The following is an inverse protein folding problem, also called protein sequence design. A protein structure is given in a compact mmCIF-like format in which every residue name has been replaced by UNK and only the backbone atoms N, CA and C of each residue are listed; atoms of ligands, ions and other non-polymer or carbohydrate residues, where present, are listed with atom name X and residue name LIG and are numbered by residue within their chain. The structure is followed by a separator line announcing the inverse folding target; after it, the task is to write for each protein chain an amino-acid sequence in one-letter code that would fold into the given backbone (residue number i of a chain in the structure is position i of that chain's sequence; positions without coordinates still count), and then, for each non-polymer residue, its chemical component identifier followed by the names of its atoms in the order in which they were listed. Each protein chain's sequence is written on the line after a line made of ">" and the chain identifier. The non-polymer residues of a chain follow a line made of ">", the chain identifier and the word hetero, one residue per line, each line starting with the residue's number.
data_IF_576832192965
#
_entry.id   IF_576832192965
#
_cell.length_a   1.000
_cell.length_b   1.000
_cell.length_c   1.000
_cell.angle_alpha   90.00
_cell.angle_beta   90.00
_cell.angle_gamma   90.00
#
_symmetry.space_group_name_H-M   'P 1'
#
loop_
_entity.id
_entity.type
_entity.pdbx_description
1 polymer ?
#
# COMPACT_ATOMS: atom_id res chain seq x y z
N UNK A 1 -12.55 -14.99 -8.63
CA UNK A 1 -13.49 -14.35 -7.25
C UNK A 1 -12.84 -14.47 -5.80
N UNK A 2 -13.12 -13.56 -5.15
CA UNK A 2 -12.77 -12.94 -3.89
C UNK A 2 -13.58 -14.16 -3.37
N UNK A 3 -13.05 -15.21 -1.95
CA UNK A 3 -13.47 -16.43 -1.29
C UNK A 3 -13.93 -15.71 -0.64
N UNK A 4 -14.52 -16.54 0.86
CA UNK A 4 -15.36 -15.96 2.07
C UNK A 4 -13.76 -16.27 3.05
N UNK A 5 -13.02 -17.41 2.68
CA UNK A 5 -12.10 -17.84 3.53
C UNK A 5 -10.90 -16.59 3.71
N UNK A 6 -10.83 -15.94 1.99
CA UNK A 6 -9.81 -14.81 2.08
C UNK A 6 -10.74 -14.16 2.95
N UNK A 7 -11.53 -13.49 2.60
CA UNK A 7 -12.25 -12.30 3.33
C UNK A 7 -12.06 -12.69 5.04
N UNK A 8 -12.53 -13.82 5.30
CA UNK A 8 -12.28 -14.26 7.20
C UNK A 8 -10.88 -14.51 7.47
N UNK A 9 -10.06 -14.37 6.85
CA UNK A 9 -8.07 -14.66 7.00
C UNK A 9 -7.83 -13.24 6.94
N UNK A 10 -8.48 -11.88 6.19
CA UNK A 10 -7.80 -10.34 6.30
C UNK A 10 -8.58 -9.94 7.75
N UNK A 11 -10.16 -10.62 7.86
CA UNK A 11 -11.25 -9.74 9.24
C UNK A 11 -10.22 -10.67 10.59
N UNK A 12 -9.52 -11.23 10.43
CA UNK A 12 -8.86 -11.90 11.92
C UNK A 12 -7.97 -10.78 12.25
N UNK A 13 -7.23 -10.34 10.99
CA UNK A 13 -5.89 -9.75 10.88
C UNK A 13 -6.55 -8.33 11.71
N UNK A 14 -7.34 -7.77 11.49
CA UNK A 14 -7.90 -6.59 11.80
C UNK A 14 -7.40 -6.51 13.39
N UNK A 15 -7.06 -5.23 13.38
CA UNK A 15 -7.11 -4.98 14.80
C UNK A 15 -8.34 -4.06 15.61
N UNK A 16 -9.01 -4.21 16.96
CA UNK A 16 -9.85 -3.69 17.34
C UNK A 16 -9.58 -2.12 17.99
N UNK A 17 -10.65 -2.00 18.51
CA UNK A 17 -10.08 -0.25 18.97
C UNK A 17 -9.57 0.78 17.72
N UNK A 18 -9.91 0.71 16.79
CA UNK A 18 -9.10 1.64 15.48
C UNK A 18 -10.07 2.73 14.90
N UNK A 19 -9.75 4.24 14.74
CA UNK A 19 -10.45 4.93 14.34
C UNK A 19 -11.42 5.06 13.19
N UNK A 20 -13.03 4.99 13.00
CA UNK A 20 -13.71 4.76 12.01
C UNK A 20 -13.62 5.40 10.60
N UNK A 21 -14.02 5.10 9.53
CA UNK A 21 -14.09 5.97 8.77
C UNK A 21 -15.32 7.26 8.61
N UNK A 22 -15.90 7.76 7.98
CA UNK A 22 -16.73 8.44 7.58
C UNK A 22 -18.56 7.60 7.59
N UNK A 23 -18.26 6.03 7.81
CA UNK A 23 -19.55 5.21 7.88
C UNK A 23 -19.52 5.20 8.95
N UNK A 24 -18.62 5.39 10.21
CA UNK A 24 -18.82 4.88 11.55
C UNK A 24 -18.54 3.10 11.73
N UNK A 25 -18.12 2.54 10.98
CA UNK A 25 -17.96 1.46 11.30
C UNK A 25 -16.60 1.10 12.05
N UNK A 26 -17.01 0.54 12.94
CA UNK A 26 -15.87 -0.32 13.68
C UNK A 26 -15.38 -1.46 13.14
N UNK A 27 -14.26 -1.52 13.42
CA UNK A 27 -13.42 -3.16 13.16
C UNK A 27 -14.31 -4.16 13.83
N UNK A 28 -15.16 -4.27 15.16
CA UNK A 28 -15.45 -5.26 15.66
C UNK A 28 -17.17 -5.47 15.30
N UNK A 29 -17.58 -4.42 14.19
CA UNK A 29 -18.69 -4.76 13.52
C UNK A 29 -18.36 -5.71 12.41
N UNK A 30 -17.26 -5.55 12.14
CA UNK A 30 -16.71 -6.69 10.92
C UNK A 30 -16.39 -7.82 11.37
N UNK A 31 -16.08 -8.28 12.91
CA UNK A 31 -15.30 -9.50 13.29
C UNK A 31 -16.65 -9.90 14.10
N UNK A 32 -17.68 -9.29 13.97
CA UNK A 32 -18.78 -9.71 14.64
C UNK A 32 -19.27 -11.55 13.76
N UNK A 33 -19.74 -12.30 14.69
CA UNK A 33 -20.28 -13.96 14.31
C UNK A 33 -21.79 -13.53 14.11
N UNK A 34 -22.25 -12.69 14.89
CA UNK A 34 -23.99 -12.72 14.42
C UNK A 34 -24.31 -12.56 13.15
N UNK A 35 -23.69 -11.71 12.25
CA UNK A 35 -24.46 -11.77 10.88
C UNK A 35 -23.55 -12.42 9.33
N UNK A 36 -22.66 -13.02 9.87
CA UNK A 36 -21.48 -13.82 8.34
C UNK A 36 -21.06 -12.27 7.61
N UNK A 37 -20.35 -11.43 8.12
CA UNK A 37 -19.89 -10.57 7.62
C UNK A 37 -18.40 -10.63 6.36
N UNK A 38 -18.04 -11.90 6.41
CA UNK A 38 -17.20 -12.75 5.70
C UNK A 38 -17.91 -13.02 4.48
N UNK A 39 -19.25 -13.65 4.36
CA UNK A 39 -19.65 -14.03 3.46
C UNK A 39 -20.80 -12.59 2.50
N UNK A 40 -20.95 -12.39 3.61
CA UNK A 40 -21.76 -10.59 2.75
C UNK A 40 -20.38 -9.58 2.15
N UNK A 41 -19.12 -9.62 2.81
CA UNK A 41 -18.35 -9.04 2.14
C UNK A 41 -17.94 -9.88 0.52
N UNK A 42 -17.87 -10.91 0.80
CA UNK A 42 -17.32 -11.62 0.01
C UNK A 42 -18.03 -11.63 -1.42
N UNK A 43 -19.57 -11.73 -1.07
CA UNK A 43 -20.26 -11.38 -2.32
C UNK A 43 -20.34 -9.96 -3.09
N UNK A 44 -19.97 -8.84 -1.63
CA UNK A 44 -20.43 -7.53 -2.24
C UNK A 44 -19.12 -6.70 -3.12
N UNK A 45 -17.49 -7.44 -2.84
CA UNK A 45 -16.63 -7.14 -3.13
C UNK A 45 -16.23 -8.05 -4.31
N UNK A 46 -16.79 -8.93 -4.69
CA UNK A 46 -17.11 -9.85 -6.13
C UNK A 46 -17.95 -8.96 -7.11
N UNK A 47 -18.99 -8.27 -6.55
CA UNK A 47 -20.24 -7.31 -7.24
C UNK A 47 -19.31 -5.97 -7.39
N UNK A 48 -18.64 -5.58 -6.78
CA UNK A 48 -17.22 -4.52 -7.23
C UNK A 48 -16.26 -4.25 -8.22
N UNK A 49 -16.15 -6.01 -8.36
CA UNK A 49 -15.29 -6.62 -8.92
C UNK A 49 -15.80 -6.77 -10.63
N UNK A 50 -16.96 -7.36 -10.92
CA UNK A 50 -17.51 -7.93 -11.63
C UNK A 50 -18.42 -6.17 -12.41
N UNK A 51 -19.03 -4.98 -11.26
CA UNK A 51 -19.21 -4.03 -12.02
C UNK A 51 -18.04 -3.02 -12.69
N UNK A 52 -16.55 -3.10 -11.90
CA UNK A 52 -16.00 -2.76 -11.78
C UNK A 52 -16.26 -1.14 -10.93
N UNK A 53 -17.02 -0.86 -10.46
CA UNK A 53 -17.66 0.29 -9.63
C UNK A 53 -17.36 0.48 -8.13
N UNK A 54 -16.57 1.17 -7.75
CA UNK A 54 -16.86 1.25 -5.67
C UNK A 54 -17.59 1.98 -5.50
N UNK A 55 -17.96 1.44 -4.24
CA UNK A 55 -19.18 2.11 -3.02
C UNK A 55 -18.51 4.02 -3.21
N UNK A 56 -19.47 4.64 -3.17
CA UNK A 56 -19.51 6.09 -3.02
C UNK A 56 -18.54 6.51 -2.12
N UNK A 57 -19.02 6.02 -0.48
CA UNK A 57 -18.72 5.84 0.23
C UNK A 57 -17.29 6.10 0.50
N UNK A 58 -16.64 4.97 -0.45
CA UNK A 58 -15.05 4.75 -0.45
C UNK A 58 -13.84 6.07 -1.26
N UNK A 59 -15.49 6.87 -1.72
CA UNK A 59 -14.85 8.31 -2.65
C UNK A 59 -14.22 9.27 -1.55
N UNK A 60 -14.61 9.06 0.18
CA UNK A 60 -14.63 10.18 0.96
C UNK A 60 -14.05 9.80 1.88
N UNK A 61 -12.97 10.53 2.88
CA UNK A 61 -12.11 10.34 3.70
C UNK A 61 -12.02 11.46 4.52
N UNK A 62 -11.86 10.98 6.06
CA UNK A 62 -11.79 12.39 7.16
C UNK A 62 -10.08 12.48 7.51
N UNK A 63 -9.32 13.66 7.04
CA UNK A 63 -8.11 13.54 6.95
C UNK A 63 -7.92 14.54 8.61
N UNK A 64 -6.94 13.71 9.24
CA UNK A 64 -6.83 14.19 11.06
C UNK A 64 -5.24 14.37 10.58
N UNK A 65 -4.83 15.77 11.31
CA UNK A 65 -3.52 16.00 10.99
C UNK A 65 -2.95 16.01 12.63
N UNK A 66 -2.10 14.99 12.32
CA UNK A 66 -1.36 14.71 13.83
C UNK A 66 0.35 15.54 13.97
N UNK A 67 0.49 16.49 14.86
CA UNK A 67 1.74 17.38 14.93
C UNK A 67 2.72 16.29 15.17
N UNK A 68 4.00 17.07 14.75
CA UNK A 68 4.85 15.82 14.91
C UNK A 68 5.76 16.09 16.00
N UNK A 69 5.43 16.65 16.71
CA UNK A 69 5.91 17.09 18.11
C UNK A 69 7.71 18.11 17.73
N UNK A 70 7.34 18.72 16.82
CA UNK A 70 8.61 19.60 16.46
C UNK A 70 8.05 20.80 15.25
N UNK A 71 9.02 21.91 15.70
CA UNK A 71 8.78 23.02 14.94
C UNK A 71 7.43 23.63 15.66
N UNK A 72 6.73 24.93 15.09
CA UNK A 72 5.79 25.92 15.21
C UNK A 72 4.65 24.97 14.96
N UNK A 73 3.26 24.93 16.33
CA UNK A 73 1.83 24.33 15.98
C UNK A 73 1.06 25.51 14.77
N UNK A 74 1.64 26.73 14.46
CA UNK A 74 1.07 27.46 13.43
C UNK A 74 1.56 26.98 11.74
N UNK A 75 2.56 26.16 11.87
CA UNK A 75 2.98 25.72 10.20
C UNK A 75 2.42 24.52 10.27
N UNK A 76 1.74 24.40 8.97
CA UNK A 76 0.66 22.98 8.45
C UNK A 76 1.99 22.53 8.25
N UNK A 77 3.46 22.48 7.71
CA UNK A 77 4.15 21.23 7.39
C UNK A 77 4.75 20.57 8.41
N UNK A 78 4.39 20.73 10.15
CA UNK A 78 4.66 20.30 10.84
C UNK A 78 3.75 19.29 11.43
N UNK A 79 2.99 18.98 10.78
CA UNK A 79 1.50 17.93 10.75
C UNK A 79 1.59 16.79 9.88
N UNK A 80 1.45 15.41 10.13
CA UNK A 80 1.41 14.44 9.46
C UNK A 80 -0.46 14.12 8.98
N UNK A 81 -0.80 14.44 7.87
CA UNK A 81 -2.26 14.36 7.28
C UNK A 81 -1.71 12.34 7.24
N UNK A 82 -3.25 12.24 8.61
CA UNK A 82 -3.80 11.28 8.41
C UNK A 82 -5.40 11.03 7.73
N UNK A 83 -5.39 9.94 7.36
CA UNK A 83 -6.50 9.57 6.43
C UNK A 83 -6.96 8.44 7.12
N UNK A 84 -8.35 8.67 7.69
CA UNK A 84 -9.25 7.61 8.09
C UNK A 84 -10.54 7.04 6.79
N UNK A 85 -10.07 6.21 6.62
CA UNK A 85 -10.52 5.18 5.19
C UNK A 85 -12.05 4.55 6.12
N UNK A 86 -13.03 3.91 5.69
CA UNK A 86 -13.75 3.15 5.54
C UNK A 86 -13.26 1.43 5.83
N UNK A 87 -13.36 1.03 7.01
CA UNK A 87 -12.77 -0.14 7.44
C UNK A 87 -12.94 -1.09 6.40
N UNK A 88 -14.06 -1.38 5.58
CA UNK A 88 -14.89 -2.09 4.35
C UNK A 88 -13.70 -2.09 3.17
N UNK A 89 -13.35 -0.49 2.73
CA UNK A 89 -12.43 -0.38 1.91
C UNK A 89 -10.73 -0.95 2.04
N UNK A 90 -10.46 -0.82 4.01
CA UNK A 90 -9.30 -1.49 4.16
C UNK A 90 -9.17 -2.89 3.88
N UNK A 91 -10.29 -3.60 4.18
CA UNK A 91 -10.62 -4.73 4.38
C UNK A 91 -10.32 -5.42 2.48
N UNK A 92 -11.02 -5.05 1.56
CA UNK A 92 -10.90 -5.07 -0.22
C UNK A 92 -9.60 -4.63 -0.20
N UNK A 93 -8.82 -3.70 0.22
CA UNK A 93 -7.17 -3.46 -0.22
C UNK A 93 -6.38 -4.62 0.25
N UNK A 94 -6.07 -4.86 1.54
CA UNK A 94 -6.17 -5.97 1.98
C UNK A 94 -6.01 -7.47 1.27
N UNK A 95 -7.08 -7.67 0.76
CA UNK A 95 -7.23 -9.16 0.21
C UNK A 95 -6.33 -8.26 -1.37
N UNK A 96 -6.61 -7.52 -1.82
CA UNK A 96 -6.35 -7.19 -3.28
C UNK A 96 -4.24 -7.56 -3.05
N UNK A 97 -3.86 -6.56 -2.12
CA UNK A 97 -2.26 -6.39 -1.86
C UNK A 97 -2.12 -7.87 -1.70
N UNK A 98 -2.40 -8.90 -0.40
CA UNK A 98 -2.54 -10.22 -1.06
C UNK A 98 -2.28 -10.85 -2.03
N UNK A 99 -3.00 -10.94 -2.54
CA UNK A 99 -3.07 -10.96 -3.67
C UNK A 99 -2.07 -10.93 -5.24
N UNK A 100 -1.93 -9.47 -5.30
CA UNK A 100 -0.51 -8.88 -5.80
C UNK A 100 0.79 -9.31 -5.62
N UNK A 101 1.23 -9.53 -4.22
CA UNK A 101 2.16 -10.03 -3.54
C UNK A 101 2.39 -11.80 -4.03
N UNK A 102 1.52 -12.19 -4.51
CA UNK A 102 1.42 -13.56 -4.29
C UNK A 102 2.44 -13.85 -6.80
N UNK A 103 1.86 -12.65 -6.84
CA UNK A 103 2.64 -12.48 -8.21
C UNK A 103 3.76 -11.64 -8.67
N UNK A 104 3.64 -10.74 -7.69
CA UNK A 104 5.31 -10.15 -8.08
C UNK A 104 6.14 -10.58 -6.82
N UNK A 105 7.41 -10.96 -7.75
CA UNK A 105 8.65 -10.53 -6.78
C UNK A 105 8.90 -9.65 -6.92
N UNK A 106 9.43 -9.34 -5.28
CA UNK A 106 10.40 -8.19 -5.37
C UNK A 106 11.73 -8.21 -5.22
N UNK A 107 12.68 -7.68 -4.75
CA UNK A 107 14.08 -7.78 -5.34
C UNK A 107 14.76 -8.10 -3.64
N UNK A 108 15.19 -8.67 -3.74
CA UNK A 108 16.02 -9.72 -2.97
C UNK A 108 17.07 -8.27 -1.71
N UNK A 109 16.86 -7.35 -2.20
CA UNK A 109 17.81 -6.02 -1.62
C UNK A 109 16.76 -5.31 -0.99
N UNK A 110 15.73 -5.42 -0.94
CA UNK A 110 14.05 -5.00 -0.79
C UNK A 110 13.92 -4.86 0.80
N UNK A 111 14.02 -4.26 1.68
CA UNK A 111 13.97 -4.68 3.18
C UNK A 111 12.53 -3.70 3.20
N UNK A 112 11.78 -2.47 2.86
CA UNK A 112 11.16 -1.35 3.09
C UNK A 112 9.85 -2.50 2.62
N UNK A 113 8.73 -2.58 3.48
CA UNK A 113 7.33 -3.13 3.41
C UNK A 113 7.37 -4.88 2.96
N UNK A 114 8.58 -5.49 3.25
CA UNK A 114 8.49 -6.81 3.18
C UNK A 114 8.68 -7.48 3.90
N UNK A 115 7.26 -8.37 4.23
CA UNK A 115 7.23 -9.38 5.61
C UNK A 115 8.86 -10.22 5.78
N UNK A 116 9.18 -9.90 7.45
CA UNK A 116 10.46 -10.82 8.30
C UNK A 116 11.59 -9.66 7.66
N UNK A 117 11.59 -8.79 6.32
CA UNK A 117 12.58 -8.13 6.25
C UNK A 117 12.48 -6.35 7.25
N UNK A 118 13.31 -6.41 7.97
CA UNK A 118 12.65 -4.57 8.62
C UNK A 118 14.21 -4.04 8.81
N UNK A 119 14.04 -2.92 9.20
CA UNK A 119 15.22 -1.79 9.28
C UNK A 119 16.60 -2.62 10.11
N UNK A 120 16.38 -3.35 11.23
CA UNK A 120 17.52 -3.70 11.51
C UNK A 120 17.96 -4.73 10.67
N UNK A 121 17.58 -5.36 9.89
CA UNK A 121 17.97 -6.54 8.68
C UNK A 121 18.82 -5.57 7.73
N UNK A 122 18.03 -4.40 7.23
CA UNK A 122 18.41 -3.67 6.28
C UNK A 122 20.01 -3.23 6.46
N UNK A 123 19.79 -2.49 8.13
CA UNK A 123 21.14 -2.14 8.92
C UNK A 123 22.23 -3.53 8.81
N UNK A 124 21.75 -4.25 8.95
CA UNK A 124 22.65 -5.79 9.27
C UNK A 124 23.35 -5.69 7.94
N UNK A 125 22.81 -5.75 6.83
CA UNK A 125 23.57 -6.34 5.89
C UNK A 125 24.28 -4.88 5.10
N UNK A 126 23.89 -3.45 5.45
CA UNK A 126 24.89 -2.33 4.96
C UNK A 126 26.26 -2.82 5.66
N UNK A 127 25.91 -2.79 7.23
CA UNK A 127 27.22 -2.92 7.80
C UNK A 127 27.99 -3.97 7.13
N UNK A 128 27.77 -5.40 7.19
CA UNK A 128 28.51 -6.55 6.27
C UNK A 128 28.67 -6.33 4.65
N UNK A 129 27.88 -5.45 4.44
CA UNK A 129 28.73 -5.04 2.90
C UNK A 129 29.99 -3.87 3.03
N UNK A 130 29.85 -3.19 3.94
CA UNK A 130 31.14 -1.75 4.31
C UNK A 130 32.07 -2.90 5.02
N UNK A 131 31.84 -3.74 6.06
CA UNK A 131 32.58 -4.50 6.64
C UNK A 131 33.66 -5.22 5.61
N UNK A 132 32.88 -5.73 4.39
CA UNK A 132 33.76 -6.80 3.61
C UNK A 132 34.37 -5.49 2.74
N UNK A 133 34.34 -4.61 2.49
CA UNK A 133 35.31 -3.80 1.24
C UNK A 133 36.23 -2.73 2.46
N UNK A 134 35.89 -2.85 3.58
CA UNK A 134 37.24 -2.28 4.07
C UNK A 134 38.30 -3.17 4.51
N UNK A 135 37.68 -4.67 4.33
CA UNK A 135 38.89 -5.28 4.46
C UNK A 135 39.85 -6.06 3.34
N UNK A 136 39.04 -5.75 2.02
CA UNK A 136 39.45 -5.43 0.80
C UNK A 136 40.38 -4.21 0.92
N UNK A 137 40.66 -3.04 1.25
CA UNK A 137 41.38 -1.96 1.69
C UNK A 137 41.03 -1.07 0.02
N UNK A 138 39.54 -1.50 -0.12
CA UNK A 138 38.86 -1.23 -1.12
C UNK A 138 38.02 0.80 -0.79
N UNK A 139 37.94 1.21 -1.65
CA UNK A 139 37.23 2.87 -0.80
C UNK A 139 36.03 3.15 -0.73
N UNK A 140 35.70 2.97 -0.14
CA UNK A 140 34.06 2.97 0.18
C UNK A 140 33.30 4.26 0.55
N UNK A 141 32.34 4.30 -0.74
CA UNK A 141 31.25 5.17 -0.62
C UNK A 141 30.22 4.96 -1.11
N UNK A 142 29.28 5.66 0.17
CA UNK A 142 27.80 5.29 0.75
C UNK A 142 26.81 6.45 0.00
N UNK A 143 25.41 6.59 -0.39
CA UNK A 143 25.25 8.01 -0.92
C UNK A 143 23.25 7.35 -0.27
N UNK A 144 22.68 8.25 0.67
CA UNK A 144 21.27 7.96 1.10
C UNK A 144 20.76 8.98 -0.03
N UNK A 145 19.68 8.66 -0.38
CA UNK A 145 18.64 8.77 -1.38
C UNK A 145 17.39 8.79 -0.62
N UNK A 146 16.67 9.83 -0.71
CA UNK A 146 15.70 10.18 0.32
C UNK A 146 14.55 10.92 -0.64
N UNK A 147 13.64 10.09 -1.42
CA UNK A 147 12.10 10.63 -2.18
C UNK A 147 11.50 11.31 -1.66
N UNK A 148 11.55 12.94 -1.82
CA UNK A 148 10.02 13.84 -1.10
C UNK A 148 9.03 13.23 -1.58
N UNK A 149 8.03 13.45 -0.46
CA UNK A 149 6.68 13.04 -1.43
C UNK A 149 6.57 11.55 -2.04
N UNK A 150 6.92 10.39 -1.94
CA UNK A 150 7.25 9.81 -3.07
C UNK A 150 5.51 9.13 -3.67
N UNK A 151 4.48 8.87 -2.81
CA UNK A 151 3.11 8.47 -2.77
C UNK A 151 2.84 9.07 -3.80
N UNK A 152 2.77 10.69 -3.44
CA UNK A 152 2.07 11.78 -4.24
C UNK A 152 2.18 12.22 -5.22
N UNK A 153 3.92 11.79 -6.00
CA UNK A 153 4.11 12.18 -6.72
C UNK A 153 4.49 11.13 -7.83
N UNK A 154 4.37 9.67 -7.84
CA UNK A 154 4.31 9.05 -8.66
C UNK A 154 3.19 9.07 -9.83
N UNK A 155 3.47 8.93 -10.90
CA UNK A 155 2.01 9.24 -11.79
C UNK A 155 1.49 7.67 -12.10
N UNK A 156 0.34 7.67 -12.27
CA UNK A 156 -0.23 6.34 -11.91
C UNK A 156 -0.05 5.64 -13.33
N UNK A 157 -0.09 6.07 -14.54
CA UNK A 157 0.52 5.56 -15.63
C UNK A 157 1.43 4.44 -15.07
N UNK A 158 2.35 5.24 -14.83
CA UNK A 158 3.75 4.29 -14.74
C UNK A 158 3.53 3.27 -13.41
N UNK A 159 2.52 3.18 -12.85
CA UNK A 159 2.14 2.33 -11.20
C UNK A 159 1.35 1.23 -12.35
N UNK A 160 0.08 1.58 -13.44
CA UNK A 160 -0.01 0.39 -14.12
C UNK A 160 1.03 -0.26 -15.15
N UNK A 161 1.77 0.65 -15.63
CA UNK A 161 2.63 0.01 -16.84
C UNK A 161 3.75 -1.16 -15.93
N UNK A 162 4.11 -0.77 -14.65
CA UNK A 162 4.83 -1.62 -13.78
C UNK A 162 3.96 -2.94 -13.65
N UNK A 163 2.77 -3.07 -13.09
CA UNK A 163 2.08 -4.08 -12.62
C UNK A 163 1.83 -4.88 -13.19
N UNK A 164 1.50 -4.17 -15.48
CA UNK A 164 1.49 -5.19 -16.12
C UNK A 164 2.92 -6.08 -16.56
N UNK A 165 3.88 -5.16 -16.38
CA UNK A 165 5.55 -5.92 -16.41
C UNK A 165 5.53 -6.94 -15.76
N UNK A 166 4.80 -7.05 -14.64
CA UNK A 166 5.22 -8.31 -13.59
C UNK A 166 4.02 -9.22 -14.08
N UNK A 167 3.30 -8.95 -14.83
CA UNK A 167 2.44 -10.12 -15.03
C UNK A 167 0.95 -10.21 -14.13
N UNK A 168 0.39 -9.03 -13.88
CA UNK A 168 -0.63 -8.76 -12.89
C UNK A 168 -2.23 -8.62 -13.79
N UNK A 169 -2.85 -9.49 -13.61
CA UNK A 169 -3.80 -9.67 -14.29
C UNK A 169 -4.75 -8.30 -14.80
N UNK A 170 -5.45 -7.88 -15.71
CA UNK A 170 -5.75 -6.74 -15.90
C UNK A 170 -7.16 -6.48 -14.92
N UNK A 171 -7.94 -7.52 -14.96
CA UNK A 171 -8.95 -7.65 -14.11
C UNK A 171 -8.27 -6.76 -12.05
N UNK A 172 -7.42 -6.94 -11.72
CA UNK A 172 -6.59 -6.35 -10.29
C UNK A 172 -6.49 -4.89 -10.48
N UNK A 173 -5.80 -4.26 -11.91
CA UNK A 173 -5.55 -3.39 -12.16
C UNK A 173 -6.68 -2.83 -12.60
N UNK A 174 -7.94 -3.41 -13.37
CA UNK A 174 -9.09 -2.08 -13.48
C UNK A 174 -9.91 -1.82 -12.33
N UNK A 175 -9.93 -2.74 -11.54
CA UNK A 175 -10.86 -2.51 -10.14
C UNK A 175 -9.84 -1.44 -9.59
N UNK A 176 -8.67 -1.64 -9.75
CA UNK A 176 -7.89 -0.16 -9.55
C UNK A 176 -8.36 1.09 -9.56
N UNK A 177 -8.44 1.54 -10.51
CA UNK A 177 -9.00 2.82 -11.18
C UNK A 177 -9.24 2.90 -12.61
N UNK A 178 -9.91 1.76 -13.14
CA UNK A 178 -9.99 2.29 -14.93
C UNK A 178 -11.77 3.06 -15.25
N UNK A 179 -11.79 3.92 -14.39
CA UNK A 179 -12.73 4.85 -14.58
C UNK A 179 -12.30 5.98 -15.19
N UNK A 180 -13.30 6.10 -16.78
CA UNK A 180 -13.37 7.06 -18.04
C UNK A 180 -14.06 8.42 -17.37
N UNK A 181 -14.09 8.40 -16.28
CA UNK A 181 -15.08 9.85 -16.01
C UNK A 181 -13.86 11.02 -15.27
N UNK A 182 -13.82 11.76 -17.00
CA UNK A 182 -13.07 13.19 -16.39
C UNK A 182 -14.13 14.04 -14.95
N UNK A 183 -14.03 14.21 -14.00
CA UNK A 183 -14.30 14.39 -12.99
C UNK A 183 -13.82 14.33 -11.53
N UNK A 184 -12.63 14.65 -11.28
CA UNK A 184 -12.27 15.00 -9.79
C UNK A 184 -12.53 13.57 -8.70
N UNK A 185 -12.04 12.51 -9.21
CA UNK A 185 -12.84 11.31 -8.44
C UNK A 185 -11.48 10.95 -7.48
N UNK A 186 -11.08 11.69 -6.25
CA UNK A 186 -10.13 11.64 -4.87
C UNK A 186 -9.98 9.76 -4.43
N UNK A 187 -10.36 9.06 -4.83
CA UNK A 187 -10.43 8.09 -4.68
C UNK A 187 -9.79 6.68 -5.26
N UNK A 188 -9.12 6.51 -6.34
CA UNK A 188 -7.93 6.08 -6.37
C UNK A 188 -6.69 6.37 -5.40
N UNK A 189 -7.09 7.28 -4.95
CA UNK A 189 -5.36 7.30 -3.93
C UNK A 189 -4.96 6.45 -2.99
N UNK A 190 -5.79 5.58 -2.63
CA UNK A 190 -5.44 4.70 -1.84
C UNK A 190 -4.98 3.18 -2.16
N UNK A 191 -6.09 3.01 -3.37
CA UNK A 191 -5.22 1.80 -4.11
C UNK A 191 -3.70 2.31 -5.07
N UNK A 192 -3.46 3.67 -4.93
CA UNK A 192 -2.40 3.97 -5.85
C UNK A 192 -1.27 3.71 -4.69
N UNK A 193 -1.82 4.00 -3.40
CA UNK A 193 -0.59 3.95 -2.33
C UNK A 193 -0.39 2.46 -2.15
N UNK A 194 -1.33 0.96 -2.37
CA UNK A 194 -0.96 0.29 -2.34
C UNK A 194 -0.19 -0.56 -3.27
N UNK A 195 -0.37 0.72 -4.65
CA UNK A 195 0.58 -0.06 -5.89
C UNK A 195 1.93 1.12 -6.04
N UNK A 196 1.44 2.06 -5.43
CA UNK A 196 2.80 2.77 -5.18
C UNK A 196 3.88 2.53 -4.10
N UNK A 197 2.91 2.01 -3.24
CA UNK A 197 3.89 0.68 -1.94
C UNK A 197 4.12 -0.49 -3.39
N UNK A 198 3.92 -1.00 -4.42
CA UNK A 198 4.65 -2.04 -5.05
C UNK A 198 5.23 -1.26 -6.21
N UNK A 199 5.12 -0.23 -6.70
CA UNK A 199 6.30 0.43 -8.03
C UNK A 199 7.48 1.15 -6.96
N UNK A 200 7.18 1.77 -5.90
CA UNK A 200 8.81 1.89 -5.46
C UNK A 200 9.32 0.81 -4.54
N UNK A 201 9.00 -0.46 -4.73
CA UNK A 201 9.67 -1.45 -4.70
C UNK A 201 10.20 -2.38 -5.69
N UNK A 202 9.87 -1.64 -7.02
CA UNK A 202 10.33 -2.49 -8.12
C UNK A 202 11.34 -1.63 -9.20
N UNK A 203 12.56 -1.09 -8.37
CA UNK A 203 13.56 -0.35 -8.73
C UNK A 203 14.78 -1.24 -8.83
N UNK A 204 14.58 -2.51 -9.46
CA UNK A 204 15.60 -2.94 -10.03
C UNK A 204 16.34 -1.83 -10.64
N UNK A 205 17.98 -1.93 -9.83
CA UNK A 205 18.65 -0.72 -10.91
C UNK A 205 18.67 -1.25 -11.98
N UNK A 206 18.99 -0.04 -12.68
CA UNK A 206 19.07 0.12 -14.12
C UNK A 206 20.70 0.38 -14.19
N UNK A 207 21.43 -0.81 -14.64
CA UNK A 207 22.44 -1.14 -14.72
C UNK A 207 23.26 0.50 -15.08
N UNK A 208 23.96 0.44 -14.23
CA UNK A 208 24.65 1.93 -14.94
C UNK A 208 26.00 1.21 -15.87
N UNK A 209 26.08 1.93 -17.13
CA UNK A 209 26.92 1.80 -18.34
C UNK A 209 28.24 1.81 -17.38
N UNK A 210 28.96 0.51 -17.74
CA UNK A 210 30.62 0.71 -17.45
C UNK A 210 31.27 1.72 -17.88
N UNK A 211 31.83 2.77 -17.21
CA UNK A 211 32.58 3.99 -17.65
C UNK A 211 34.18 3.26 -17.98
#
# INVERSE_FOLDING_TARGET
>A
MITVEETEATLKKMKPGKATGLDDLAADVWKSKLWYPAEWLAKFFNQVVKEKKLPECWHNSTTIPIWKKKGSTADCSNYRPIRLLSHSMKIFERILDSRIRKIVKLSDNQCGFVAGCGTIAAIHAARLLVGKLLEKQEPVHIAFLDLEKAFDRVPRELIWCALRQHNVPEELIDTSGHGKHVGKQRSAEVLSRLLAKASLMLNDVVPLPSV
#
